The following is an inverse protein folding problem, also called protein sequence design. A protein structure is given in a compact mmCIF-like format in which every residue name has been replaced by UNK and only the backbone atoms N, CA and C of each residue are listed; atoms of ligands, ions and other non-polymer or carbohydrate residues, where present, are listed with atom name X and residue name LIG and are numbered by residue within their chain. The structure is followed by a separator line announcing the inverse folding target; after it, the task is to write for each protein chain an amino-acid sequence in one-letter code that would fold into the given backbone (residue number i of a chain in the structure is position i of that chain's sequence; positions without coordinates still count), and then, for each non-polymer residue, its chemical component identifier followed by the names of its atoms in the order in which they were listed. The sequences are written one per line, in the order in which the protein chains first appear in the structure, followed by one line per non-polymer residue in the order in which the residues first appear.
data_IF_272087162999
#
_entry.id   IF_272087162999
#
_cell.length_a   1.000
_cell.length_b   1.000
_cell.length_c   1.000
_cell.angle_alpha   90.00
_cell.angle_beta   90.00
_cell.angle_gamma   90.00
#
_symmetry.space_group_name_H-M   'P 1'
#
loop_
_entity.id
_entity.type
_entity.pdbx_description
1 polymer ?
#
# COMPACT_ATOMS: atom_id res chain seq x y z
N UNK A 1 32.43 -7.02 61.91
CA UNK A 1 33.52 -6.74 61.31
C UNK A 1 32.64 -7.49 59.96
N UNK A 2 32.17 -6.69 58.78
CA UNK A 2 31.97 -7.25 57.59
C UNK A 2 30.84 -7.26 56.84
N UNK A 3 29.98 -6.05 56.93
CA UNK A 3 29.54 -5.80 55.91
C UNK A 3 29.71 -5.84 54.20
N UNK A 4 29.58 -6.71 53.27
CA UNK A 4 29.89 -6.43 51.88
C UNK A 4 28.78 -6.51 51.46
N UNK A 5 28.82 -5.00 50.95
CA UNK A 5 27.81 -4.56 49.98
C UNK A 5 27.78 -5.40 48.55
N UNK A 6 27.16 -5.72 48.02
CA UNK A 6 26.42 -6.35 47.09
C UNK A 6 25.30 -5.50 46.91
N UNK A 7 25.23 -4.10 46.18
CA UNK A 7 24.32 -3.43 44.74
C UNK A 7 25.22 -2.82 44.11
N UNK A 8 25.71 -3.02 42.96
CA UNK A 8 25.00 -2.51 42.11
C UNK A 8 25.34 -2.88 40.26
N UNK A 9 24.11 -4.17 40.55
CA UNK A 9 23.97 -4.82 39.19
C UNK A 9 22.01 -4.94 38.51
N UNK A 10 21.81 -4.13 39.24
CA UNK A 10 19.70 -4.48 38.97
C UNK A 10 19.82 -3.13 38.01
N UNK A 11 20.62 -1.60 38.12
CA UNK A 11 20.23 -0.97 37.82
C UNK A 11 20.43 -1.06 36.42
N UNK A 12 21.44 -1.42 35.86
CA UNK A 12 22.13 -1.05 34.89
C UNK A 12 21.22 -1.85 33.34
N UNK A 13 20.23 -2.68 33.82
CA UNK A 13 19.53 -3.79 32.55
C UNK A 13 18.01 -2.70 32.39
N UNK A 14 17.45 -1.24 33.80
CA UNK A 14 16.54 -0.92 33.12
C UNK A 14 16.72 0.23 32.02
N UNK A 15 17.95 0.53 32.41
CA UNK A 15 18.30 1.77 31.60
C UNK A 15 18.45 1.29 30.18
N UNK A 16 19.11 0.19 29.71
CA UNK A 16 19.48 -0.35 28.31
C UNK A 16 18.16 -0.50 27.61
N UNK A 17 17.28 -1.00 28.41
CA UNK A 17 15.68 -1.80 27.72
C UNK A 17 14.97 -0.54 27.58
N UNK A 18 15.30 0.50 28.49
CA UNK A 18 14.20 2.23 27.94
C UNK A 18 14.72 2.60 26.75
N UNK A 19 15.91 2.73 26.99
CA UNK A 19 17.22 3.39 25.90
C UNK A 19 16.70 2.41 24.74
N UNK A 20 16.77 1.04 24.56
CA UNK A 20 16.51 0.16 22.99
C UNK A 20 15.18 0.50 22.61
N UNK A 21 14.27 0.60 23.44
CA UNK A 21 13.11 0.67 22.87
C UNK A 21 12.06 2.57 22.50
N UNK A 22 13.04 3.30 22.98
CA UNK A 22 13.01 4.51 22.45
C UNK A 22 13.45 5.08 21.48
N UNK A 23 14.94 4.00 21.17
CA UNK A 23 15.37 4.01 19.91
C UNK A 23 14.41 3.65 18.26
N UNK A 24 13.72 1.92 19.26
CA UNK A 24 13.24 0.99 18.17
C UNK A 24 11.44 2.08 17.68
N UNK A 25 11.22 2.96 18.70
CA UNK A 25 10.16 3.65 18.44
C UNK A 25 10.59 5.19 17.40
N UNK A 26 11.67 4.90 17.55
CA UNK A 26 12.32 6.32 16.93
C UNK A 26 12.47 6.25 15.31
N UNK A 27 12.95 4.75 15.01
CA UNK A 27 13.32 4.70 13.76
C UNK A 27 11.90 4.33 13.11
N UNK A 28 11.45 3.79 14.14
CA UNK A 28 9.74 3.25 13.03
C UNK A 28 8.88 4.58 12.62
N UNK A 29 8.88 5.73 13.80
CA UNK A 29 8.47 7.23 13.29
C UNK A 29 9.31 7.55 12.12
N UNK A 30 10.81 8.15 12.36
CA UNK A 30 11.13 8.12 10.93
C UNK A 30 11.08 7.09 9.61
N UNK A 31 10.85 6.15 9.83
CA UNK A 31 10.57 5.11 8.41
C UNK A 31 9.46 5.73 7.95
N UNK A 32 8.02 5.91 8.70
CA UNK A 32 6.85 5.98 8.71
C UNK A 32 6.92 7.52 7.66
N UNK A 33 7.65 8.81 8.53
CA UNK A 33 8.44 10.03 7.89
C UNK A 33 8.69 10.22 6.47
N UNK A 34 9.59 9.52 6.31
CA UNK A 34 10.49 8.69 5.06
C UNK A 34 9.73 8.60 4.02
N UNK A 35 8.61 7.38 4.51
CA UNK A 35 7.83 7.23 3.63
C UNK A 35 6.96 7.89 3.07
N UNK A 36 6.28 8.74 3.74
CA UNK A 36 5.65 9.98 3.62
C UNK A 36 6.02 11.11 3.06
N UNK A 37 7.22 11.11 3.08
CA UNK A 37 8.34 12.09 2.27
C UNK A 37 8.50 11.38 0.72
N UNK A 38 8.73 10.39 0.76
CA UNK A 38 8.43 9.40 -0.58
C UNK A 38 6.98 9.46 -1.61
N UNK A 39 6.27 9.48 -0.96
CA UNK A 39 5.41 9.38 -1.48
C UNK A 39 5.07 10.33 -2.11
N UNK A 40 5.31 11.94 -1.01
CA UNK A 40 5.04 13.35 -1.36
C UNK A 40 5.87 13.53 -2.31
N UNK A 41 7.44 13.24 -2.64
CA UNK A 41 8.02 13.92 -3.57
C UNK A 41 7.85 13.02 -5.16
N UNK A 42 7.29 12.00 -4.68
CA UNK A 42 7.00 11.31 -6.62
C UNK A 42 5.46 11.57 -7.13
N UNK A 43 4.91 12.42 -5.97
CA UNK A 43 3.51 13.01 -6.56
C UNK A 43 4.12 14.58 -7.26
N UNK A 44 5.07 15.07 -6.51
CA UNK A 44 5.59 16.28 -6.92
C UNK A 44 6.56 16.51 -8.13
N UNK A 45 7.19 15.60 -8.27
CA UNK A 45 8.32 15.54 -9.22
C UNK A 45 7.28 15.01 -10.94
N UNK A 46 6.23 15.90 -11.16
CA UNK A 46 5.52 15.45 -12.44
C UNK A 46 6.54 16.01 -13.54
N UNK A 47 7.15 15.61 -14.18
CA UNK A 47 6.93 15.85 -15.78
C UNK A 47 7.17 16.73 -16.20
N UNK A 48 8.40 17.49 -15.99
CA UNK A 48 9.17 18.07 -16.83
C UNK A 48 10.27 17.26 -17.07
N UNK A 49 10.41 16.64 -18.96
CA UNK A 49 11.27 15.86 -18.88
C UNK A 49 11.57 15.39 -20.29
N UNK A 50 11.80 16.30 -21.20
CA UNK A 50 12.42 15.77 -22.51
C UNK A 50 10.78 15.43 -23.30
N UNK A 51 10.50 16.06 -23.91
CA UNK A 51 10.07 15.82 -25.11
C UNK A 51 10.40 15.18 -26.24
N UNK A 52 10.28 13.57 -26.90
CA UNK A 52 10.30 13.19 -27.79
C UNK A 52 10.12 12.01 -28.95
N UNK A 53 8.95 13.10 -29.34
CA UNK A 53 8.72 12.26 -31.00
C UNK A 53 6.71 12.67 -30.40
N UNK A 54 5.86 13.57 -31.04
CA UNK A 54 4.89 14.00 -31.97
C UNK A 54 3.87 13.54 -30.82
N UNK A 55 3.37 14.89 -30.71
CA UNK A 55 2.00 15.41 -30.14
C UNK A 55 0.67 14.79 -31.10
N UNK A 56 0.12 13.52 -30.34
CA UNK A 56 -1.37 13.10 -30.50
C UNK A 56 -1.63 13.45 -29.93
N UNK A 57 -2.72 14.32 -29.58
CA UNK A 57 -3.75 14.28 -28.84
C UNK A 57 -4.34 13.45 -27.93
N UNK A 58 -3.50 13.15 -26.47
CA UNK A 58 -4.17 11.94 -25.66
C UNK A 58 -6.00 12.58 -25.77
N UNK A 59 -6.92 11.85 -25.64
CA UNK A 59 -8.28 11.82 -25.54
C UNK A 59 -8.62 12.13 -24.18
N UNK A 60 -8.75 13.52 -24.04
CA UNK A 60 -9.22 13.96 -22.46
C UNK A 60 -10.03 13.20 -21.91
N UNK A 61 -9.95 11.35 -21.59
CA UNK A 61 -10.92 11.02 -20.68
C UNK A 61 -9.69 11.11 -19.59
N UNK A 62 -11.10 10.33 -18.52
CA UNK A 62 -10.59 10.03 -17.30
C UNK A 62 -9.09 9.40 -16.94
N UNK A 63 -8.27 10.16 -16.18
CA UNK A 63 -7.09 9.01 -16.19
C UNK A 63 -7.26 7.56 -15.57
N UNK A 64 -6.44 6.64 -16.04
CA UNK A 64 -6.42 4.91 -15.45
C UNK A 64 -6.89 5.28 -13.61
N UNK A 65 -5.72 6.32 -12.94
CA UNK A 65 -6.19 5.90 -11.60
C UNK A 65 -7.79 6.65 -11.50
N UNK A 66 -7.58 7.58 -11.82
CA UNK A 66 -9.59 8.25 -11.40
C UNK A 66 -10.43 7.18 -11.63
N UNK A 67 -10.34 6.45 -13.20
CA UNK A 67 -11.06 5.15 -13.26
C UNK A 67 -11.26 3.98 -12.56
N UNK A 68 -10.34 3.94 -11.81
CA UNK A 68 -9.64 2.98 -10.62
C UNK A 68 -10.95 3.35 -9.34
N UNK A 69 -10.63 4.92 -8.86
CA UNK A 69 -11.66 5.31 -7.78
C UNK A 69 -12.78 5.04 -7.95
N UNK A 70 -13.54 5.52 -9.52
CA UNK A 70 -14.70 5.58 -9.80
C UNK A 70 -15.63 3.63 -10.13
N UNK A 71 -14.08 2.66 -10.58
CA UNK A 71 -14.57 1.70 -10.52
C UNK A 71 -14.77 0.76 -8.95
N UNK A 72 -14.24 1.07 -8.07
CA UNK A 72 -13.59 0.80 -6.85
C UNK A 72 -15.40 1.71 -5.97
N UNK A 73 -15.77 2.43 -6.51
CA UNK A 73 -16.90 3.11 -6.14
C UNK A 73 -18.06 2.31 -6.66
N UNK A 74 -17.86 2.11 -7.78
CA UNK A 74 -19.22 1.18 -8.68
C UNK A 74 -19.31 -0.61 -7.66
N UNK A 75 -18.11 -0.85 -7.66
CA UNK A 75 -18.14 -2.29 -6.75
C UNK A 75 -18.70 -2.20 -5.05
N UNK A 76 -18.72 -1.11 -4.73
CA UNK A 76 -19.16 -0.79 -3.27
C UNK A 76 -18.13 -1.68 -2.06
N UNK A 77 -16.57 -0.71 -2.31
CA UNK A 77 -15.61 -2.40 -1.61
C UNK A 77 -15.67 -0.89 -0.61
N UNK A 78 -15.24 -1.83 0.28
CA UNK A 78 -14.11 -1.33 1.70
C UNK A 78 -13.31 -0.60 1.13
N UNK A 79 -12.85 0.85 2.25
CA UNK A 79 -10.95 0.88 2.15
C UNK A 79 -10.26 -0.05 1.85
N UNK A 80 -10.41 -1.22 2.61
CA UNK A 80 -9.38 -2.47 3.11
C UNK A 80 -9.50 -3.14 1.50
N UNK A 81 -10.83 -3.48 0.98
CA UNK A 81 -10.62 -4.16 -0.34
C UNK A 81 -10.33 -3.54 -1.75
N UNK A 82 -10.59 -2.10 -1.31
CA UNK A 82 -10.09 -0.60 -2.61
C UNK A 82 -8.67 -0.77 -2.58
N UNK A 83 -8.18 -0.98 -1.34
CA UNK A 83 -6.49 -1.47 -1.13
C UNK A 83 -5.92 -2.43 -2.19
N UNK A 84 -6.64 -3.24 -1.75
CA UNK A 84 -6.30 -4.81 -2.41
C UNK A 84 -6.50 -4.68 -3.71
N UNK A 85 -7.50 -4.12 -4.06
CA UNK A 85 -8.00 -3.94 -5.49
C UNK A 85 -7.29 -3.30 -6.38
N UNK A 86 -6.97 -1.84 -5.48
CA UNK A 86 -5.71 -0.81 -6.46
C UNK A 86 -4.61 -2.05 -6.72
N UNK A 87 -3.98 -2.88 -5.69
CA UNK A 87 -2.52 -3.41 -5.77
C UNK A 87 -2.65 -4.75 -6.37
N UNK A 88 -3.83 -5.53 -6.85
CA UNK A 88 -4.41 -6.45 -7.92
C UNK A 88 -4.10 -5.96 -9.30
N UNK A 89 -4.77 -4.66 -9.19
CA UNK A 89 -4.79 -4.27 -10.76
C UNK A 89 -3.68 -3.03 -11.72
N UNK A 90 -3.31 -2.64 -10.24
CA UNK A 90 -1.80 -2.34 -10.60
C UNK A 90 -0.72 -2.83 -10.96
N UNK A 91 -0.41 -3.77 -9.77
CA UNK A 91 1.13 -4.65 -9.97
C UNK A 91 0.67 -6.00 -10.31
N UNK A 92 1.61 -6.52 -10.63
CA UNK A 92 2.15 -8.36 -10.67
C UNK A 92 2.32 -9.15 -9.11
N UNK A 93 1.82 -8.20 -8.23
CA UNK A 93 1.96 -8.88 -7.09
C UNK A 93 1.35 -9.95 -6.46
N UNK A 94 1.95 -11.53 -5.68
CA UNK A 94 1.65 -11.94 -5.75
C UNK A 94 0.75 -11.79 -3.99
N UNK A 95 0.09 -13.15 -3.76
CA UNK A 95 -0.96 -12.88 -2.32
C UNK A 95 -0.34 -12.36 -1.24
N UNK A 96 0.95 -13.13 -0.81
CA UNK A 96 2.06 -13.02 -0.11
C UNK A 96 2.55 -11.51 0.03
N UNK A 97 3.19 -11.02 -1.08
CA UNK A 97 3.26 -9.49 -1.39
C UNK A 97 2.35 -8.49 -0.91
N UNK A 98 1.04 -8.71 -1.35
CA UNK A 98 0.05 -8.13 -1.50
C UNK A 98 -0.26 -7.93 -0.06
N UNK A 99 -0.26 -8.62 1.00
CA UNK A 99 -0.44 -8.61 1.96
C UNK A 99 0.65 -8.28 3.04
N UNK A 100 1.94 -8.41 2.97
CA UNK A 100 3.14 -7.81 3.46
C UNK A 100 3.14 -5.86 2.82
N UNK A 101 2.93 -5.57 2.09
CA UNK A 101 2.46 -4.26 1.41
C UNK A 101 1.72 -3.63 2.29
N UNK A 102 0.63 -4.21 2.10
CA UNK A 102 -0.08 -3.50 3.41
C UNK A 102 -0.72 -4.09 4.76
N UNK A 103 0.49 -5.04 5.38
CA UNK A 103 1.03 -5.17 6.77
C UNK A 103 0.09 -6.25 7.62
N UNK A 104 -0.96 -6.91 6.52
CA UNK A 104 -1.81 -7.99 6.84
C UNK A 104 -1.35 -9.52 6.62
N UNK A 105 -1.85 -10.52 7.02
CA UNK A 105 -1.57 -11.58 7.11
C UNK A 105 -2.38 -12.10 5.69
N UNK A 106 -1.07 -13.18 5.25
CA UNK A 106 -1.74 -13.51 3.68
C UNK A 106 -3.29 -14.17 3.88
N UNK A 107 -3.69 -14.74 4.88
CA UNK A 107 -4.93 -15.27 5.01
C UNK A 107 -6.51 -14.44 5.06
N UNK A 108 -5.72 -13.23 5.51
CA UNK A 108 -6.49 -12.02 5.85
C UNK A 108 -7.00 -11.63 4.15
N UNK A 109 -5.62 -11.17 3.67
CA UNK A 109 -5.42 -10.82 1.80
C UNK A 109 -6.30 -11.47 1.12
N UNK A 110 -6.31 -13.07 1.43
CA UNK A 110 -6.79 -13.72 0.42
C UNK A 110 -8.81 -13.57 1.10
N UNK A 111 -8.95 -13.61 1.86
CA UNK A 111 -10.69 -13.02 2.19
C UNK A 111 -10.98 -11.64 1.17
N UNK A 112 -10.10 -10.67 1.49
CA UNK A 112 -10.20 -9.62 0.82
C UNK A 112 -10.45 -9.88 -0.62
N UNK A 113 -9.17 -10.77 -1.63
CA UNK A 113 -9.52 -10.51 -2.46
C UNK A 113 -10.60 -11.88 -3.21
N UNK A 114 -11.09 -12.95 -2.38
CA UNK A 114 -12.32 -13.53 -2.40
C UNK A 114 -13.80 -12.84 -2.55
N UNK A 115 -13.69 -11.63 -1.42
CA UNK A 115 -15.02 -10.64 -1.57
C UNK A 115 -15.08 -9.72 -2.91
N UNK A 116 -13.77 -8.82 -3.22
CA UNK A 116 -13.81 -8.39 -4.08
C UNK A 116 -13.60 -9.15 -5.45
N UNK A 117 -14.00 -10.21 -5.88
CA UNK A 117 -13.97 -11.19 -7.01
C UNK A 117 -15.76 -11.75 -6.89
N UNK A 118 -16.45 -11.53 -5.48
CA UNK A 118 -17.77 -12.21 -5.91
C UNK A 118 -18.25 -10.51 -6.05
N UNK A 119 -17.97 -9.34 -5.37
CA UNK A 119 -18.70 -8.55 -5.57
C UNK A 119 -18.38 -7.80 -7.27
N UNK A 120 -17.39 -8.22 -7.95
CA UNK A 120 -16.91 -8.03 -9.28
C UNK A 120 -17.44 -9.15 -10.33
N UNK A 121 -18.17 -10.15 -9.45
CA UNK A 121 -18.41 -11.64 -10.71
C UNK A 121 -18.05 -12.34 -11.11
N UNK A 122 -16.40 -12.34 -10.92
CA UNK A 122 -15.24 -12.90 -11.36
C UNK A 122 -14.64 -13.93 -10.44
N UNK A 123 -13.91 -14.38 -11.12
CA UNK A 123 -13.55 -15.68 -10.36
C UNK A 123 -11.82 -15.84 -10.18
N UNK A 124 -11.34 -14.97 -11.23
CA UNK A 124 -9.53 -14.73 -11.45
C UNK A 124 -9.15 -13.24 -11.69
N UNK A 125 -8.17 -13.26 -11.10
CA UNK A 125 -7.30 -11.87 -11.47
C UNK A 125 -7.34 -11.32 -12.58
N UNK A 126 -7.38 -12.26 -13.93
CA UNK A 126 -7.31 -12.19 -15.45
C UNK A 126 -8.76 -11.75 -15.37
N UNK A 127 -9.91 -12.09 -14.82
CA UNK A 127 -11.37 -11.56 -15.14
C UNK A 127 -11.34 -10.70 -14.80
N UNK A 128 -10.96 -10.10 -13.17
CA UNK A 128 -11.09 -8.82 -12.64
C UNK A 128 -10.51 -7.66 -13.50
N UNK A 129 -9.27 -7.78 -14.44
CA UNK A 129 -8.44 -7.03 -15.42
C UNK A 129 -9.73 -6.58 -16.82
N UNK A 130 -9.92 -7.84 -16.96
CA UNK A 130 -11.12 -8.16 -18.42
C UNK A 130 -11.97 -7.23 -17.81
N UNK A 131 -12.46 -7.05 -16.94
CA UNK A 131 -14.10 -6.70 -16.72
C UNK A 131 -13.83 -5.25 -15.96
N UNK A 132 -12.47 -4.45 -15.19
CA UNK A 132 -12.26 -2.98 -15.02
C UNK A 132 -11.60 -2.17 -16.74
N UNK A 133 -11.22 -3.30 -17.34
CA UNK A 133 -10.49 -2.78 -18.83
C UNK A 133 -11.72 -2.34 -19.78
N UNK A 134 -12.81 -3.30 -19.71
CA UNK A 134 -13.79 -3.19 -20.47
C UNK A 134 -15.16 -2.23 -19.74
N UNK A 135 -15.39 -1.89 -18.30
CA UNK A 135 -15.95 -1.14 -17.94
C UNK A 135 -15.03 0.48 -17.95
N UNK A 136 -13.58 0.50 -18.19
CA UNK A 136 -13.26 1.65 -18.42
C UNK A 136 -13.38 1.74 -20.04
N UNK A 137 -13.33 0.88 -20.69
CA UNK A 137 -13.54 1.12 -22.64
C UNK A 137 -14.84 2.02 -22.58
N UNK A 138 -16.07 1.45 -22.10
CA UNK A 138 -17.40 2.04 -21.90
C UNK A 138 -17.71 3.15 -21.33
N UNK A 139 -16.55 3.49 -20.60
CA UNK A 139 -16.97 5.06 -19.93
C UNK A 139 -16.29 6.24 -20.26
N UNK A 140 -15.37 5.81 -21.33
CA UNK A 140 -14.98 6.75 -22.40
C UNK A 140 -15.05 7.02 -23.52
N UNK A 141 -16.08 6.36 -23.77
CA UNK A 141 -17.10 6.61 -25.19
C UNK A 141 -18.23 7.49 -24.93
#
# INVERSE_FOLDING_TARGET
IGALTARPFFESCGVVATVGVSCLLSIGCLLVLLRDIAWGVTKGLGEDGVAFGGDLPRPSGPSREEALDTYIEKLALTAREAEVCGLLLSTDLGVQEIADEIFISRRVAQRHIAAIYEKAGVTTRLGLYRDFDAWFDEGVN
#
